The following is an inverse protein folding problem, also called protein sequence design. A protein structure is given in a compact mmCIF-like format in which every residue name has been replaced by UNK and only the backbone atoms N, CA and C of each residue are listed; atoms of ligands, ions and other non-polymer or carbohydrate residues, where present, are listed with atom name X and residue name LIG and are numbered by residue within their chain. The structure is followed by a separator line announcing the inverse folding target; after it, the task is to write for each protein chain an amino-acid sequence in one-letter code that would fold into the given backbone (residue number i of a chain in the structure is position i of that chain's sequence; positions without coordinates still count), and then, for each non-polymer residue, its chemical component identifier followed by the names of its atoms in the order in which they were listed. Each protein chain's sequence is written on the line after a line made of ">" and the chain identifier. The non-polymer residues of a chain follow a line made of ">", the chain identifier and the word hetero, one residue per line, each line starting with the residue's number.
data_IF_541971160974
#
_entry.id   IF_541971160974
#
_cell.length_a   1.000
_cell.length_b   1.000
_cell.length_c   1.000
_cell.angle_alpha   90.00
_cell.angle_beta   90.00
_cell.angle_gamma   90.00
#
_symmetry.space_group_name_H-M   'P 1'
#
loop_
_entity.id
_entity.type
_entity.pdbx_description
1 polymer ?
#
# COMPACT_ATOMS: atom_id res chain seq x y z
N UNK A 1 -4.79 -9.27 -74.51
CA UNK A 1 -5.29 -8.00 -74.01
C UNK A 1 -5.92 -7.66 -73.26
N UNK A 2 -5.22 -6.78 -72.04
CA UNK A 2 -6.39 -6.26 -70.83
C UNK A 2 -6.22 -7.08 -69.11
N UNK A 3 -4.97 -6.46 -68.78
CA UNK A 3 -5.32 -6.71 -67.50
C UNK A 3 -4.72 -5.18 -67.01
N UNK A 4 -5.53 -4.30 -65.78
CA UNK A 4 -4.89 -2.83 -65.33
C UNK A 4 -4.38 -3.06 -64.71
N UNK A 5 -3.14 -2.10 -64.94
CA UNK A 5 -1.76 -1.45 -63.66
C UNK A 5 -2.84 -1.09 -62.59
N UNK A 6 -3.13 -1.58 -61.51
CA UNK A 6 -3.06 -0.87 -60.23
C UNK A 6 -2.11 0.13 -59.84
N UNK A 7 -2.03 1.85 -60.11
CA UNK A 7 -0.76 2.66 -59.70
C UNK A 7 -1.06 2.44 -58.25
N UNK A 8 0.29 2.22 -57.61
CA UNK A 8 0.47 2.38 -55.88
C UNK A 8 0.26 4.17 -56.28
N UNK A 9 -0.32 4.89 -54.92
CA UNK A 9 -0.09 6.24 -54.80
C UNK A 9 1.37 6.21 -54.36
N UNK A 10 1.93 7.23 -54.77
CA UNK A 10 3.40 7.66 -54.31
C UNK A 10 3.05 8.09 -52.30
N UNK A 11 3.92 7.21 -51.56
CA UNK A 11 4.20 7.84 -50.45
C UNK A 11 5.11 9.51 -50.25
N UNK A 12 4.23 10.15 -50.41
CA UNK A 12 4.89 11.77 -49.52
C UNK A 12 5.38 11.09 -48.33
N UNK A 13 6.21 12.10 -48.65
CA UNK A 13 7.12 11.78 -46.98
C UNK A 13 7.07 13.16 -46.37
N UNK A 14 6.20 12.38 -45.07
CA UNK A 14 6.00 13.54 -44.01
C UNK A 14 6.55 13.04 -42.68
N UNK A 15 7.52 13.71 -41.77
CA UNK A 15 7.83 14.09 -40.72
C UNK A 15 7.21 12.75 -39.63
N UNK A 16 7.92 12.01 -38.83
CA UNK A 16 7.05 10.84 -37.88
C UNK A 16 5.66 11.82 -37.30
N UNK A 17 4.73 11.26 -37.59
CA UNK A 17 3.05 10.86 -36.76
C UNK A 17 2.74 9.99 -37.11
N UNK A 18 2.61 9.49 -35.83
CA UNK A 18 1.44 8.39 -36.01
C UNK A 18 0.44 8.85 -35.92
N UNK A 19 0.01 7.15 -37.24
CA UNK A 19 -1.38 7.26 -37.12
C UNK A 19 -2.17 7.21 -36.06
N UNK A 20 -2.89 7.93 -35.78
CA UNK A 20 -3.45 8.09 -34.79
C UNK A 20 -4.92 7.73 -35.23
N UNK A 21 -5.67 6.73 -34.24
CA UNK A 21 -7.33 6.95 -34.31
C UNK A 21 -7.63 7.05 -33.45
N UNK A 22 -9.15 8.13 -33.78
CA UNK A 22 -9.64 9.19 -33.07
C UNK A 22 -10.70 8.28 -32.42
N UNK A 23 -11.11 8.09 -31.55
CA UNK A 23 -12.23 7.01 -31.05
C UNK A 23 -12.80 8.50 -29.74
N UNK A 24 -14.35 8.88 -30.19
CA UNK A 24 -14.80 9.84 -29.10
C UNK A 24 -14.21 10.75 -29.08
N UNK A 25 -14.57 11.47 -28.33
CA UNK A 25 -13.71 13.18 -27.59
C UNK A 25 -12.73 12.87 -26.56
N UNK A 26 -11.51 13.50 -26.74
CA UNK A 26 -10.69 13.39 -25.76
C UNK A 26 -10.97 14.15 -24.61
N UNK A 27 -11.46 15.02 -24.69
CA UNK A 27 -11.95 16.46 -23.10
C UNK A 27 -13.75 16.08 -23.73
N UNK A 28 -13.97 15.73 -22.31
CA UNK A 28 -15.84 15.57 -22.22
C UNK A 28 -16.43 17.14 -22.17
N UNK A 29 -15.48 18.32 -22.21
CA UNK A 29 -16.06 19.44 -22.35
C UNK A 29 -16.60 19.34 -23.50
N UNK A 30 -15.76 18.99 -24.65
CA UNK A 30 -16.27 19.39 -26.07
C UNK A 30 -17.03 18.10 -26.28
N UNK A 31 -18.32 17.41 -25.36
CA UNK A 31 -19.35 16.72 -26.20
C UNK A 31 -20.74 18.02 -26.65
N UNK A 32 -20.80 17.30 -27.41
CA UNK A 32 -22.47 18.31 -28.09
C UNK A 32 -23.54 18.21 -27.04
N UNK A 33 -23.67 17.47 -26.12
CA UNK A 33 -24.81 17.69 -24.84
C UNK A 33 -24.03 16.79 -24.15
N UNK A 34 -23.73 17.51 -22.66
CA UNK A 34 -23.41 16.83 -21.52
C UNK A 34 -24.80 15.97 -20.44
N UNK A 35 -24.80 14.90 -20.68
CA UNK A 35 -25.65 13.60 -20.44
C UNK A 35 -25.00 12.81 -19.97
N UNK A 36 -25.63 12.09 -18.82
CA UNK A 36 -24.86 11.12 -18.41
C UNK A 36 -25.05 9.57 -19.54
N UNK A 37 -25.82 9.38 -20.60
CA UNK A 37 -25.57 8.69 -21.65
C UNK A 37 -24.26 9.31 -22.52
N UNK A 38 -24.02 10.64 -22.68
CA UNK A 38 -22.97 10.79 -23.87
C UNK A 38 -21.70 10.40 -23.19
N UNK A 39 -21.75 10.94 -21.44
CA UNK A 39 -20.35 10.62 -20.94
C UNK A 39 -20.39 9.37 -20.75
N UNK A 40 -21.70 8.16 -20.88
CA UNK A 40 -21.11 7.24 -20.55
C UNK A 40 -21.00 6.09 -22.01
N UNK A 41 -21.29 6.67 -23.16
CA UNK A 41 -21.33 6.12 -24.64
C UNK A 41 -19.79 6.72 -25.12
N UNK A 42 -19.26 7.69 -25.01
CA UNK A 42 -17.81 8.07 -25.16
C UNK A 42 -16.93 7.57 -24.27
N UNK A 43 -17.10 7.56 -23.18
CA UNK A 43 -15.66 6.27 -22.19
C UNK A 43 -15.86 4.93 -22.47
N UNK A 44 -17.04 4.20 -23.15
CA UNK A 44 -17.28 2.69 -23.21
C UNK A 44 -16.81 3.29 -24.86
N UNK A 45 -16.69 3.85 -26.05
CA UNK A 45 -16.12 3.87 -27.06
C UNK A 45 -14.58 3.84 -27.06
N UNK A 46 -14.24 4.79 -26.20
CA UNK A 46 -12.69 5.09 -25.50
C UNK A 46 -12.05 3.90 -25.66
N UNK A 47 -12.39 3.29 -24.18
CA UNK A 47 -12.32 1.73 -23.72
C UNK A 47 -12.24 0.75 -24.31
N UNK A 48 -13.46 0.78 -25.33
CA UNK A 48 -13.51 -0.54 -26.24
C UNK A 48 -12.32 -0.23 -27.34
N UNK A 49 -11.07 0.70 -27.30
CA UNK A 49 -10.23 0.58 -28.57
C UNK A 49 -8.94 1.05 -27.66
N UNK A 50 -8.93 0.77 -26.57
CA UNK A 50 -8.18 0.78 -25.27
C UNK A 50 -7.53 1.80 -24.87
N UNK A 51 -8.33 2.97 -25.07
CA UNK A 51 -7.84 4.29 -24.91
C UNK A 51 -8.26 4.80 -23.49
N UNK A 52 -8.09 4.03 -22.26
CA UNK A 52 -8.63 4.23 -20.59
C UNK A 52 -8.25 5.70 -20.09
N UNK A 53 -8.04 6.35 -20.64
CA UNK A 53 -7.94 7.96 -20.37
C UNK A 53 -8.56 9.27 -20.82
N UNK A 54 -8.95 9.92 -20.23
CA UNK A 54 -10.46 10.91 -20.87
C UNK A 54 -10.08 11.96 -19.94
N UNK A 55 -10.25 13.25 -20.64
CA UNK A 55 -9.96 14.39 -19.85
C UNK A 55 -11.41 14.93 -19.77
N UNK A 56 -11.79 15.61 -18.35
CA UNK A 56 -13.22 16.37 -18.20
C UNK A 56 -12.59 17.73 -17.72
N UNK A 57 -12.83 18.83 -18.68
CA UNK A 57 -11.54 20.07 -18.09
C UNK A 57 -10.56 19.75 -17.28
N UNK A 58 -9.87 20.39 -16.05
CA UNK A 58 -8.76 20.30 -15.50
C UNK A 58 -8.71 18.55 -14.52
N UNK A 59 -9.80 17.60 -14.90
CA UNK A 59 -10.17 16.60 -14.17
C UNK A 59 -9.81 15.25 -15.57
N UNK A 60 -8.30 14.66 -15.27
CA UNK A 60 -8.50 12.83 -15.53
C UNK A 60 -8.98 12.02 -15.20
N UNK A 61 -10.20 11.01 -16.14
CA UNK A 61 -10.66 10.34 -15.96
C UNK A 61 -10.06 8.83 -16.44
N UNK A 62 -9.87 7.97 -15.56
CA UNK A 62 -9.37 6.66 -16.05
C UNK A 62 -10.33 5.70 -16.02
N UNK A 63 -10.93 4.90 -16.81
CA UNK A 63 -11.22 3.26 -16.35
C UNK A 63 -10.11 2.24 -16.67
N UNK A 64 -10.05 1.56 -15.41
CA UNK A 64 -9.40 0.75 -15.93
C UNK A 64 -9.67 -0.86 -16.22
N UNK A 65 -8.52 -0.78 -17.33
CA UNK A 65 -8.91 -2.05 -18.67
C UNK A 65 -8.65 -3.24 -17.90
N UNK A 66 -8.20 -3.73 -16.96
CA UNK A 66 -8.00 -4.88 -16.34
C UNK A 66 -6.75 -5.93 -17.48
N UNK A 67 -6.15 -4.98 -18.05
CA UNK A 67 -5.04 -6.03 -18.66
C UNK A 67 -4.35 -5.03 -19.02
N UNK A 68 -2.49 -5.42 -19.23
CA UNK A 68 -1.31 -5.02 -19.55
C UNK A 68 -1.84 -4.30 -20.72
N UNK A 69 -1.31 -2.62 -20.75
CA UNK A 69 -1.00 -2.21 -21.96
C UNK A 69 0.33 -1.09 -21.97
N UNK A 70 0.91 -1.27 -23.79
CA UNK A 70 2.33 -0.68 -23.27
C UNK A 70 2.09 0.81 -23.67
N UNK A 71 1.59 1.72 -22.94
CA UNK A 71 1.41 2.93 -22.69
C UNK A 71 1.91 3.77 -21.86
N UNK A 72 3.04 2.97 -21.03
CA UNK A 72 3.93 3.47 -19.83
C UNK A 72 5.29 3.73 -20.01
N UNK A 73 6.01 3.37 -21.43
CA UNK A 73 7.83 3.26 -21.27
C UNK A 73 7.98 4.66 -21.49
N UNK A 74 9.58 4.53 -21.44
CA UNK A 74 10.27 5.81 -21.85
C UNK A 74 9.97 7.16 -23.39
N UNK A 75 9.80 6.10 -24.22
CA UNK A 75 9.26 7.26 -25.13
C UNK A 75 7.87 7.58 -25.32
N UNK A 76 7.02 7.10 -24.35
CA UNK A 76 5.99 7.83 -23.84
C UNK A 76 6.06 9.34 -22.83
N UNK A 77 6.85 8.91 -21.86
CA UNK A 77 7.10 9.73 -21.16
C UNK A 77 7.87 11.13 -22.13
N UNK A 78 9.19 10.79 -22.93
CA UNK A 78 9.48 11.92 -23.52
C UNK A 78 8.68 12.60 -24.62
N UNK A 79 7.58 11.86 -25.06
CA UNK A 79 6.81 12.40 -25.93
C UNK A 79 5.68 13.58 -24.83
N UNK A 80 5.61 13.03 -23.79
CA UNK A 80 4.45 14.23 -23.00
C UNK A 80 5.99 15.55 -22.36
N UNK A 81 6.98 14.92 -22.24
CA UNK A 81 7.83 15.87 -21.57
C UNK A 81 7.83 17.59 -22.75
N UNK A 82 7.44 18.81 -21.57
CA UNK A 82 7.76 20.05 -22.05
C UNK A 82 6.44 20.53 -22.81
N UNK A 83 5.22 19.57 -22.99
CA UNK A 83 4.30 19.63 -23.79
C UNK A 83 2.93 19.87 -23.28
N UNK A 84 2.06 21.16 -23.64
CA UNK A 84 1.02 21.22 -22.74
C UNK A 84 -0.13 20.79 -23.17
N UNK A 85 -0.98 20.36 -21.99
CA UNK A 85 -2.17 19.61 -22.18
C UNK A 85 -2.66 19.56 -22.88
N UNK A 86 -3.32 20.69 -24.23
CA UNK A 86 -4.21 21.04 -25.35
C UNK A 86 -3.41 20.31 -26.31
N UNK A 87 -2.04 20.32 -26.11
CA UNK A 87 -0.87 19.67 -27.63
C UNK A 87 -0.94 18.17 -27.40
N UNK A 88 -1.32 17.13 -26.18
CA UNK A 88 -1.43 16.20 -26.58
C UNK A 88 -2.28 15.07 -26.06
N UNK A 89 -2.80 13.78 -25.91
CA UNK A 89 -3.86 12.87 -25.88
C UNK A 89 -3.95 12.86 -24.34
N UNK A 90 -5.05 12.45 -24.22
CA UNK A 90 -5.19 12.23 -22.51
C UNK A 90 -4.47 11.20 -21.69
N UNK A 91 -3.86 11.50 -20.79
CA UNK A 91 -2.92 10.33 -20.56
C UNK A 91 -1.94 10.82 -18.86
N UNK A 92 -2.21 9.98 -18.04
CA UNK A 92 -1.60 10.16 -16.69
C UNK A 92 -0.21 11.12 -16.59
N UNK A 93 0.28 11.02 -17.53
CA UNK A 93 1.84 11.83 -17.84
C UNK A 93 1.90 13.27 -18.38
N UNK A 94 0.64 13.49 -18.64
CA UNK A 94 0.14 14.43 -19.40
C UNK A 94 -0.39 15.85 -17.82
N UNK A 95 -1.07 14.80 -16.82
CA UNK A 95 -1.39 15.53 -15.54
C UNK A 95 0.05 16.02 -14.78
N UNK A 96 1.19 14.74 -14.87
CA UNK A 96 2.07 14.55 -14.33
C UNK A 96 2.99 15.94 -14.48
N UNK A 97 3.09 16.42 -15.87
CA UNK A 97 4.23 17.15 -16.52
C UNK A 97 3.30 18.00 -15.93
N UNK A 98 1.94 18.80 -16.37
CA UNK A 98 1.38 19.89 -16.15
C UNK A 98 1.62 20.32 -14.08
N UNK A 99 1.71 19.19 -13.87
CA UNK A 99 1.82 19.35 -12.08
C UNK A 99 3.01 20.10 -12.05
N UNK A 100 3.93 18.82 -12.44
CA UNK A 100 5.74 19.27 -12.35
C UNK A 100 5.77 20.49 -12.99
N UNK A 101 5.50 21.34 -14.18
CA UNK A 101 5.85 22.65 -14.62
C UNK A 101 5.26 23.82 -13.82
N UNK A 102 4.32 23.01 -13.21
CA UNK A 102 3.54 24.41 -12.65
C UNK A 102 4.13 24.41 -11.47
N UNK A 103 4.75 23.77 -10.80
CA UNK A 103 5.46 23.72 -9.72
C UNK A 103 6.78 24.42 -10.15
N UNK A 104 7.35 24.06 -10.64
CA UNK A 104 8.61 24.60 -11.37
C UNK A 104 8.42 26.09 -11.82
N UNK A 105 7.34 26.64 -12.47
CA UNK A 105 7.08 28.00 -13.23
C UNK A 105 6.70 28.89 -12.00
N UNK A 106 6.18 28.48 -11.19
CA UNK A 106 4.79 29.17 -10.14
C UNK A 106 5.54 28.92 -8.99
N UNK A 107 6.75 28.47 -8.93
CA UNK A 107 7.37 28.02 -7.12
C UNK A 107 6.31 27.78 -6.17
N UNK A 108 5.40 26.89 -6.24
CA UNK A 108 4.13 27.26 -5.57
C UNK A 108 4.08 25.59 -5.10
N UNK A 109 3.69 25.04 -4.66
CA UNK A 109 3.14 23.67 -3.93
C UNK A 109 2.16 23.04 -4.64
N UNK A 110 1.95 21.69 -5.31
CA UNK A 110 1.30 21.15 -6.66
C UNK A 110 0.99 19.95 -5.11
N UNK A 111 -0.19 19.78 -5.72
CA UNK A 111 -0.99 18.01 -5.34
C UNK A 111 -1.65 17.22 -6.00
N UNK A 112 -2.01 15.83 -6.49
CA UNK A 112 -2.30 15.23 -7.25
C UNK A 112 -3.11 14.74 -6.69
N UNK A 113 -4.72 14.36 -6.47
CA UNK A 113 -5.20 13.95 -5.54
C UNK A 113 -5.93 12.75 -6.55
N UNK A 114 -5.82 11.58 -5.69
CA UNK A 114 -6.16 10.21 -6.62
C UNK A 114 -7.50 9.69 -5.67
N UNK A 115 -8.94 9.19 -6.73
CA UNK A 115 -9.81 8.94 -6.14
C UNK A 115 -10.45 7.72 -7.22
N UNK A 116 -11.30 7.11 -6.28
CA UNK A 116 -12.09 5.95 -7.13
C UNK A 116 -12.41 5.11 -6.32
N UNK A 117 -13.09 3.90 -6.88
CA UNK A 117 -13.92 2.66 -6.24
C UNK A 117 -12.36 1.59 -5.77
N UNK A 118 -12.72 0.56 -4.53
CA UNK A 118 -11.19 -0.70 -4.46
C UNK A 118 -11.42 -1.54 -6.32
N UNK A 119 -10.08 -1.10 -6.77
CA UNK A 119 -9.81 -2.03 -7.80
C UNK A 119 -10.09 -1.10 -9.27
N UNK A 120 -10.27 0.15 -8.88
CA UNK A 120 -10.25 1.31 -9.98
C UNK A 120 -8.74 1.53 -10.49
N UNK A 121 -7.47 1.30 -10.21
CA UNK A 121 -6.33 1.61 -10.68
C UNK A 121 -5.54 3.24 -9.95
N UNK A 122 -6.15 3.38 -8.75
CA UNK A 122 -5.68 4.47 -8.27
C UNK A 122 -4.09 3.96 -7.45
N UNK A 123 -3.38 3.56 -6.94
CA UNK A 123 -2.23 2.83 -7.05
C UNK A 123 -1.33 2.83 -7.86
N UNK A 124 -1.98 2.15 -9.04
CA UNK A 124 -1.21 1.89 -10.59
C UNK A 124 -1.30 3.51 -10.88
N UNK A 125 -2.15 4.49 -11.53
CA UNK A 125 -1.84 5.75 -11.56
C UNK A 125 -1.03 6.76 -10.81
N UNK A 126 -0.46 6.64 -9.53
CA UNK A 126 -0.02 7.17 -8.69
C UNK A 126 1.26 6.63 -8.99
N UNK A 127 1.64 5.10 -9.15
CA UNK A 127 2.66 4.77 -9.65
C UNK A 127 3.56 5.19 -10.90
N UNK A 128 2.78 5.79 -11.88
CA UNK A 128 2.67 6.11 -12.86
C UNK A 128 3.06 7.42 -12.71
N UNK A 129 2.35 8.57 -12.32
CA UNK A 129 2.46 10.20 -11.72
C UNK A 129 4.43 9.78 -10.81
N UNK A 130 4.16 9.05 -10.49
CA UNK A 130 5.84 8.98 -9.64
C UNK A 130 6.69 8.82 -10.54
N UNK A 131 6.50 7.25 -11.24
CA UNK A 131 7.92 7.30 -11.99
C UNK A 131 7.92 8.12 -13.59
N UNK A 132 7.00 9.40 -13.84
CA UNK A 132 7.33 10.39 -14.78
C UNK A 132 8.27 11.52 -14.17
N UNK A 133 7.72 11.93 -12.71
CA UNK A 133 7.86 12.52 -11.99
C UNK A 133 9.66 12.65 -12.00
N UNK A 134 9.71 11.51 -11.51
CA UNK A 134 11.52 10.40 -11.28
C UNK A 134 12.24 10.75 -12.71
N UNK A 135 11.66 10.26 -13.63
CA UNK A 135 11.84 10.01 -15.08
C UNK A 135 12.32 11.35 -15.90
N UNK A 136 11.73 12.74 -15.70
CA UNK A 136 12.05 14.12 -16.35
C UNK A 136 12.56 15.20 -15.06
N UNK A 137 13.03 14.69 -13.73
CA UNK A 137 13.46 15.49 -12.69
C UNK A 137 15.15 15.34 -12.98
N UNK A 138 15.63 15.94 -13.51
CA UNK A 138 16.89 16.06 -13.60
C UNK A 138 17.38 14.73 -13.11
N UNK A 139 18.99 14.62 -13.36
CA UNK A 139 19.98 13.64 -12.72
C UNK A 139 21.25 14.08 -11.95
N UNK A 140 21.50 12.73 -10.91
CA UNK A 140 22.82 13.47 -9.96
C UNK A 140 22.86 12.34 -8.88
N UNK A 141 24.13 11.97 -8.18
CA UNK A 141 24.04 10.58 -7.34
C UNK A 141 22.90 10.75 -6.17
N UNK A 142 22.47 12.11 -5.35
CA UNK A 142 21.99 12.79 -4.36
C UNK A 142 20.52 12.06 -4.68
N UNK A 143 20.20 13.05 -6.34
CA UNK A 143 18.85 12.87 -6.49
C UNK A 143 18.14 11.31 -6.91
N UNK A 144 19.30 10.30 -7.87
CA UNK A 144 19.17 9.50 -8.28
C UNK A 144 18.49 8.12 -6.93
N UNK A 145 19.34 8.63 -5.67
CA UNK A 145 19.35 8.30 -4.35
C UNK A 145 17.46 8.58 -4.05
N UNK A 146 17.15 9.20 -3.90
CA UNK A 146 15.75 10.16 -3.92
C UNK A 146 14.98 9.67 -4.31
N UNK A 147 14.66 9.85 -5.83
CA UNK A 147 14.42 8.71 -6.96
C UNK A 147 13.92 7.40 -6.90
N UNK A 148 14.98 6.66 -5.88
CA UNK A 148 15.40 5.51 -6.25
C UNK A 148 14.76 4.60 -4.43
N UNK A 149 14.98 5.76 -3.99
CA UNK A 149 13.74 4.99 -2.37
C UNK A 149 12.82 5.40 -2.71
N UNK A 150 12.16 6.44 -3.22
CA UNK A 150 10.98 6.82 -3.49
C UNK A 150 10.33 5.39 -4.22
N UNK A 151 11.12 5.16 -5.16
CA UNK A 151 10.11 4.34 -6.04
C UNK A 151 10.04 3.09 -5.47
N UNK A 152 11.23 2.24 -4.93
CA UNK A 152 11.44 0.94 -3.94
C UNK A 152 10.91 0.91 -2.76
N UNK A 153 10.25 2.34 -2.18
CA UNK A 153 9.42 2.31 -1.29
C UNK A 153 7.99 1.45 -1.31
N UNK A 154 8.01 1.38 -2.75
CA UNK A 154 6.35 1.22 -2.62
C UNK A 154 6.28 -0.38 -2.24
N UNK A 155 7.08 -1.48 -3.24
CA UNK A 155 7.27 -2.76 -2.88
C UNK A 155 6.63 -3.08 -1.05
N UNK A 156 7.50 -2.01 -0.67
CA UNK A 156 7.67 -2.28 0.73
C UNK A 156 6.60 -2.24 1.58
N UNK A 157 5.77 -1.09 1.29
CA UNK A 157 4.53 -0.44 1.82
C UNK A 157 3.18 -1.24 1.45
N UNK A 158 3.60 -1.96 0.17
CA UNK A 158 2.18 -2.89 -0.34
C UNK A 158 1.90 -4.12 0.28
N UNK A 159 3.63 -4.71 0.83
CA UNK A 159 3.50 -6.20 1.19
C UNK A 159 3.11 -5.63 2.73
N UNK A 160 3.32 -4.83 3.59
CA UNK A 160 2.68 -4.45 4.61
C UNK A 160 1.49 -3.77 5.01
N UNK A 161 1.19 -3.03 4.33
CA UNK A 161 -0.27 -2.33 3.92
C UNK A 161 -1.22 -2.65 3.03
N UNK A 162 -0.95 -3.55 1.96
CA UNK A 162 -2.33 -4.38 1.16
C UNK A 162 -2.37 -5.87 1.16
N UNK A 163 -3.30 -5.95 0.96
CA UNK A 163 -4.22 -7.21 1.21
C UNK A 163 -5.02 -7.68 0.02
N UNK A 164 -5.43 -9.03 -0.49
CA UNK A 164 -6.72 -9.27 -0.65
C UNK A 164 -7.82 -9.15 -0.92
N UNK A 165 -8.59 -8.64 -1.62
CA UNK A 165 -10.12 -8.06 -0.83
C UNK A 165 -11.11 -8.99 -1.89
N UNK A 166 -12.42 -9.41 -1.90
CA UNK A 166 -13.20 -9.75 -2.70
C UNK A 166 -13.04 -9.29 -4.43
N UNK A 167 -13.30 -7.78 -3.73
CA UNK A 167 -12.91 -6.73 -5.32
C UNK A 167 -11.11 -6.89 -6.16
N UNK A 168 -10.56 -6.53 -5.38
CA UNK A 168 -8.76 -6.24 -5.60
C UNK A 168 -8.11 -7.49 -5.10
N UNK A 169 -7.19 -7.89 -5.89
CA UNK A 169 -6.16 -8.73 -5.29
C UNK A 169 -4.91 -8.34 -4.42
N UNK A 170 -4.67 -6.53 -4.83
CA UNK A 170 -3.61 -6.13 -3.88
C UNK A 170 -4.46 -4.45 -3.31
N UNK A 171 -5.70 -4.87 -2.82
CA UNK A 171 -6.01 -4.11 -2.12
C UNK A 171 -5.37 -2.90 -1.33
N UNK A 172 -5.13 -1.53 -1.15
CA UNK A 172 -4.49 -0.85 -0.33
C UNK A 172 -5.20 -0.64 1.19
N UNK A 173 -4.94 -1.11 2.33
CA UNK A 173 -5.87 -1.48 3.71
C UNK A 173 -4.93 -0.01 4.45
N UNK A 174 -4.50 1.17 3.72
CA UNK A 174 -3.82 2.46 4.32
C UNK A 174 -3.95 3.08 3.38
N UNK A 175 -4.41 4.45 3.77
CA UNK A 175 -4.21 5.97 3.00
C UNK A 175 -2.65 6.42 3.34
N UNK A 176 -2.15 6.64 1.87
CA UNK A 176 -0.74 7.50 1.65
C UNK A 176 -0.68 8.26 1.08
N UNK A 177 -0.12 9.50 1.63
CA UNK A 177 0.44 10.88 1.31
C UNK A 177 1.67 10.84 0.90
N UNK A 178 2.48 10.98 -0.31
CA UNK A 178 3.86 11.17 -0.41
C UNK A 178 4.15 12.30 -1.24
N UNK A 179 5.27 13.32 -0.16
CA UNK A 179 5.26 14.27 -0.70
C UNK A 179 6.86 14.19 -1.45
N UNK A 180 7.23 14.70 -2.64
CA UNK A 180 8.45 15.02 -2.92
C UNK A 180 8.99 16.42 -3.05
N UNK A 181 10.00 16.41 -2.63
CA UNK A 181 10.37 17.91 -2.46
C UNK A 181 11.38 18.55 -3.14
N UNK A 182 11.59 19.64 -3.93
CA UNK A 182 12.11 20.14 -4.84
C UNK A 182 12.90 21.58 -5.05
N UNK A 183 13.91 21.32 -5.37
CA UNK A 183 15.16 22.91 -5.44
C UNK A 183 14.07 23.82 -6.60
N UNK A 184 14.53 25.25 -6.55
CA UNK A 184 14.14 25.94 -8.08
C UNK A 184 14.36 25.21 -9.22
N UNK A 185 15.49 24.61 -9.52
CA UNK A 185 15.98 24.11 -10.75
C UNK A 185 14.86 22.95 -11.00
N UNK A 186 14.05 21.95 -10.46
CA UNK A 186 13.01 21.35 -10.09
C UNK A 186 13.30 20.08 -10.20
N UNK A 187 14.61 19.79 -9.37
CA UNK A 187 15.27 18.58 -8.65
C UNK A 187 15.08 17.93 -7.31
N UNK A 188 14.66 16.97 -7.52
CA UNK A 188 14.13 15.88 -6.27
C UNK A 188 15.26 16.44 -4.70
N UNK A 189 15.24 16.88 -4.07
CA UNK A 189 16.20 17.14 -3.01
C UNK A 189 15.37 16.22 -1.85
N UNK A 190 14.49 15.42 -1.98
CA UNK A 190 13.88 15.09 -0.50
C UNK A 190 12.75 14.33 -1.01
N UNK A 191 11.85 13.61 0.29
CA UNK A 191 10.62 13.96 0.31
C UNK A 191 9.88 13.28 1.45
N UNK A 192 9.09 13.21 1.80
CA UNK A 192 8.01 12.39 2.98
C UNK A 192 7.26 11.48 2.80
N UNK A 193 6.77 10.68 3.53
CA UNK A 193 5.40 9.83 3.29
C UNK A 193 4.84 9.53 4.48
N UNK A 194 3.30 9.95 4.43
CA UNK A 194 2.35 9.72 5.66
C UNK A 194 1.55 8.84 5.39
N UNK A 195 1.37 8.05 6.44
CA UNK A 195 0.42 6.77 6.23
C UNK A 195 -0.84 7.35 7.37
N UNK A 196 -2.11 7.06 6.61
CA UNK A 196 -3.50 7.28 7.43
C UNK A 196 -4.08 5.75 7.40
N UNK A 197 -4.56 6.03 8.96
CA UNK A 197 -5.24 4.82 8.85
C UNK A 197 -5.45 3.66 8.15
N UNK A 198 -3.86 2.64 8.67
CA UNK A 198 -4.09 1.41 8.72
C UNK A 198 -4.91 0.52 9.01
N UNK A 199 -5.63 -0.44 8.24
CA UNK A 199 -6.50 -0.97 8.75
C UNK A 199 -6.29 -2.63 9.78
N UNK A 200 -5.89 -2.07 11.26
CA UNK A 200 -5.13 -3.02 11.72
C UNK A 200 -6.19 -3.82 12.42
N UNK A 201 -7.56 -3.90 12.45
CA UNK A 201 -8.28 -4.91 12.23
C UNK A 201 -8.13 -6.25 11.41
N UNK A 202 -7.74 -6.39 10.23
CA UNK A 202 -7.77 -6.90 9.59
C UNK A 202 -6.53 -8.03 9.70
N UNK A 203 -5.13 -7.60 10.86
CA UNK A 203 -4.40 -8.60 11.25
C UNK A 203 -5.47 -10.04 11.85
N UNK A 204 -6.37 -9.66 12.84
CA UNK A 204 -6.82 -10.80 13.69
C UNK A 204 -8.51 -11.40 12.88
N UNK A 205 -8.47 -10.66 12.01
CA UNK A 205 -10.39 -10.74 11.76
C UNK A 205 -10.15 -10.46 10.36
N UNK A 206 -9.65 -11.01 9.21
CA UNK A 206 -9.73 -10.70 7.60
C UNK A 206 -11.20 -11.18 7.45
N UNK A 207 -11.51 -10.55 5.99
CA UNK A 207 -13.00 -11.04 5.60
C UNK A 207 -13.20 -11.92 5.34
N UNK A 208 -14.16 -12.51 5.10
CA UNK A 208 -14.18 -14.22 4.19
C UNK A 208 -14.04 -14.50 2.92
N UNK A 209 -12.61 -14.70 2.31
CA UNK A 209 -12.21 -15.37 0.91
C UNK A 209 -11.52 -14.20 0.98
N UNK A 210 -11.01 -13.33 1.82
CA UNK A 210 -9.91 -12.29 1.76
C UNK A 210 -8.54 -12.76 2.20
N UNK A 211 -7.56 -11.95 2.31
CA UNK A 211 -6.40 -12.21 2.85
C UNK A 211 -5.89 -11.44 3.80
N UNK A 212 -5.29 -11.93 4.96
CA UNK A 212 -4.77 -10.65 5.46
C UNK A 212 -3.53 -10.46 4.83
N UNK A 213 -2.44 -9.28 5.40
CA UNK A 213 -1.28 -8.34 4.75
C UNK A 213 -0.98 -9.23 3.89
N UNK A 214 -0.52 -8.94 2.75
CA UNK A 214 0.99 -9.96 2.17
C UNK A 214 1.85 -10.17 2.51
N UNK A 215 2.47 -9.51 3.57
CA UNK A 215 3.53 -10.31 4.34
C UNK A 215 3.77 -11.09 4.74
N UNK A 216 2.54 -11.46 5.08
CA UNK A 216 2.30 -12.86 6.39
C UNK A 216 2.53 -14.28 5.53
N UNK A 217 1.83 -14.16 4.18
CA UNK A 217 2.12 -15.47 3.42
C UNK A 217 3.29 -15.15 2.56
N UNK A 218 3.85 -13.87 2.13
CA UNK A 218 5.18 -13.75 1.78
C UNK A 218 6.57 -14.69 2.33
N UNK A 219 6.12 -14.08 4.02
CA UNK A 219 6.96 -14.64 5.16
C UNK A 219 7.16 -16.04 5.07
N UNK A 220 6.20 -16.81 4.63
CA UNK A 220 6.24 -18.04 5.06
C UNK A 220 6.69 -19.00 3.99
N UNK A 221 6.46 -18.20 2.74
CA UNK A 221 6.34 -18.61 1.14
C UNK A 221 7.91 -18.43 1.00
N UNK A 222 8.75 -17.52 1.24
CA UNK A 222 10.29 -17.03 0.63
C UNK A 222 10.85 -17.30 2.39
N UNK A 223 11.09 -17.99 3.32
CA UNK A 223 11.97 -18.10 4.26
C UNK A 223 12.28 -19.10 3.61
N UNK A 224 13.98 -19.59 3.97
CA UNK A 224 14.55 -21.19 4.14
C UNK A 224 14.10 -21.39 5.15
N UNK A 225 14.15 -22.73 5.21
CA UNK A 225 13.44 -23.64 5.42
C UNK A 225 14.22 -23.70 6.98
N UNK A 226 15.69 -23.86 7.05
CA UNK A 226 16.24 -23.91 8.44
C UNK A 226 15.90 -22.07 9.08
N UNK A 227 15.43 -21.27 8.70
CA UNK A 227 15.43 -20.12 9.62
C UNK A 227 13.68 -20.14 9.32
N UNK A 228 12.92 -21.12 8.75
CA UNK A 228 11.46 -20.92 9.09
C UNK A 228 11.58 -21.70 10.48
N UNK A 229 12.22 -22.69 10.48
CA UNK A 229 12.03 -23.67 11.78
C UNK A 229 12.63 -23.25 12.27
N UNK A 230 13.74 -22.25 12.82
CA UNK A 230 13.83 -21.34 13.94
C UNK A 230 13.27 -20.66 14.57
N UNK A 231 12.35 -20.03 13.44
CA UNK A 231 11.35 -19.09 14.12
C UNK A 231 9.96 -19.79 14.34
N UNK A 232 9.85 -21.09 13.95
CA UNK A 232 8.57 -22.04 14.94
C UNK A 232 7.57 -22.20 14.02
N UNK A 233 7.93 -22.04 12.44
CA UNK A 233 7.03 -21.03 11.15
C UNK A 233 6.42 -22.40 10.64
N UNK A 234 4.81 -22.60 10.92
CA UNK A 234 4.82 -23.97 9.77
C UNK A 234 5.03 -23.45 8.24
N UNK A 235 5.40 -24.57 6.90
CA UNK A 235 4.84 -23.40 5.92
C UNK A 235 3.58 -23.28 4.99
N UNK A 236 2.62 -24.07 6.23
CA UNK A 236 1.17 -23.63 5.96
C UNK A 236 0.32 -22.69 6.66
N UNK A 237 0.05 -21.37 6.09
CA UNK A 237 -0.69 -20.42 6.43
C UNK A 237 -1.80 -21.20 7.18
N UNK A 238 -2.91 -22.21 7.27
CA UNK A 238 -3.65 -22.29 7.89
C UNK A 238 -3.54 -23.30 9.53
N UNK A 239 -2.05 -23.29 9.50
CA UNK A 239 -1.92 -23.85 10.72
C UNK A 239 -1.69 -21.83 12.18
N UNK A 240 -1.63 -21.28 11.39
CA UNK A 240 -2.14 -19.81 12.04
C UNK A 240 -3.37 -19.24 12.08
N UNK A 241 -4.22 -18.70 13.20
CA UNK A 241 -5.27 -18.89 13.00
C UNK A 241 -5.76 -17.24 12.65
N UNK A 242 -4.79 -16.59 12.37
CA UNK A 242 -4.98 -15.00 11.72
C UNK A 242 -4.67 -15.57 10.04
N UNK A 243 -4.26 -16.12 9.83
CA UNK A 243 -4.52 -16.25 8.27
C UNK A 243 -5.31 -17.31 7.78
N UNK A 244 -5.93 -18.33 8.42
CA UNK A 244 -6.55 -19.14 8.58
C UNK A 244 -8.33 -18.55 8.57
N UNK A 245 -8.75 -17.50 9.32
CA UNK A 245 -9.88 -17.30 9.46
C UNK A 245 -10.80 -16.93 8.49
N UNK A 246 -9.97 -16.29 7.44
CA UNK A 246 -10.89 -15.72 5.90
C UNK A 246 -10.18 -17.26 5.31
N UNK A 247 -10.23 -18.51 5.45
CA UNK A 247 -10.44 -19.30 4.05
C UNK A 247 -9.46 -19.04 3.29
N UNK A 248 -8.97 -18.39 2.95
CA UNK A 248 -8.11 -17.83 1.45
C UNK A 248 -6.41 -17.49 1.94
N UNK A 249 -5.78 -17.95 1.08
CA UNK A 249 -4.50 -18.26 1.02
C UNK A 249 -3.49 -17.49 -0.02
N UNK A 250 -4.36 -17.93 -1.57
CA UNK A 250 -3.23 -17.91 -2.37
C UNK A 250 -4.05 -16.46 -3.56
N UNK A 251 -3.53 -15.76 -4.16
CA UNK A 251 -3.70 -15.17 -5.50
C UNK A 251 -3.48 -15.71 -6.35
N UNK A 252 -4.08 -15.83 -7.30
CA UNK A 252 -3.35 -16.62 -8.92
C UNK A 252 -2.86 -16.06 -9.64
N UNK A 253 -2.62 -14.64 -9.45
CA UNK A 253 -1.39 -14.15 -10.28
C UNK A 253 -0.04 -13.83 -9.28
N UNK A 254 -0.18 -13.73 -9.04
CA UNK A 254 0.99 -13.46 -7.52
C UNK A 254 2.01 -15.12 -7.13
N UNK A 255 3.68 -14.61 -6.89
CA UNK A 255 4.13 -15.55 -6.14
C UNK A 255 4.50 -15.00 -5.04
N UNK A 256 4.31 -15.55 -3.94
CA UNK A 256 4.74 -15.10 -2.22
C UNK A 256 6.16 -15.00 -2.06
N UNK A 257 6.58 -15.68 -2.49
CA UNK A 257 8.25 -16.53 -2.54
C UNK A 257 8.98 -15.25 -3.25
N UNK A 258 8.90 -14.83 -4.26
CA UNK A 258 9.73 -13.99 -4.80
C UNK A 258 9.05 -12.49 -4.79
N UNK A 259 7.99 -12.15 -4.41
CA UNK A 259 7.50 -11.00 -3.16
C UNK A 259 7.95 -10.38 -2.17
N UNK A 260 8.49 -11.89 -1.01
CA UNK A 260 9.38 -11.94 -0.55
C UNK A 260 10.72 -11.21 -0.44
N UNK A 261 11.38 -11.87 -1.49
CA UNK A 261 12.63 -11.61 -1.77
C UNK A 261 12.62 -10.09 -2.15
N UNK A 262 11.52 -9.45 -2.97
CA UNK A 262 11.66 -8.05 -3.42
C UNK A 262 11.19 -7.19 -2.06
N UNK A 263 10.32 -7.51 -1.19
CA UNK A 263 10.50 -6.74 -0.11
C UNK A 263 11.69 -7.03 0.51
N UNK A 264 12.31 -7.90 1.18
CA UNK A 264 13.41 -7.65 1.54
C UNK A 264 14.48 -7.38 1.33
N UNK A 265 14.74 -6.98 -0.14
CA UNK A 265 15.57 -6.34 -0.77
C UNK A 265 15.42 -4.62 -0.93
N UNK A 266 13.82 -4.54 -0.78
CA UNK A 266 13.16 -2.76 -0.83
C UNK A 266 13.86 -2.32 0.53
N UNK A 267 13.60 -3.45 1.78
CA UNK A 267 14.28 -2.90 2.57
C UNK A 267 15.62 -2.38 3.26
N UNK A 268 16.20 -3.09 1.97
CA UNK A 268 17.86 -3.35 2.23
C UNK A 268 18.19 -1.75 1.75
N UNK A 269 17.16 -1.37 0.54
CA UNK A 269 17.91 -0.07 -0.31
C UNK A 269 17.40 1.24 0.31
N UNK A 270 16.40 0.98 1.44
CA UNK A 270 15.61 1.87 1.80
C UNK A 270 16.97 1.93 3.35
N UNK A 271 17.91 1.31 3.66
CA UNK A 271 18.55 1.38 4.46
C UNK A 271 17.95 0.86 5.72
N UNK A 272 17.32 0.06 5.94
CA UNK A 272 16.91 -0.66 6.65
C UNK A 272 18.24 -1.64 7.05
N UNK A 273 18.73 -1.54 8.60
CA UNK A 273 19.97 -2.65 8.29
C UNK A 273 19.38 -4.08 8.36
N UNK A 274 20.12 -5.63 8.29
CA UNK A 274 20.16 -6.29 8.43
C UNK A 274 19.44 -7.03 9.50
N UNK A 275 19.72 -6.77 10.58
CA UNK A 275 19.93 -6.97 12.08
C UNK A 275 18.16 -6.87 12.54
N UNK A 276 17.60 -5.27 12.06
CA UNK A 276 16.62 -4.95 12.41
C UNK A 276 15.44 -5.75 10.92
N UNK A 277 15.94 -5.86 9.96
CA UNK A 277 15.07 -6.94 8.94
C UNK A 277 14.91 -8.47 9.79
N UNK A 278 15.61 -8.56 10.74
CA UNK A 278 15.40 -9.61 11.11
C UNK A 278 14.31 -9.50 12.24
N UNK A 279 15.12 -8.50 13.12
CA UNK A 279 13.78 -8.35 13.93
C UNK A 279 12.26 -8.11 13.85
N UNK A 280 11.69 -7.40 12.24
CA UNK A 280 10.80 -7.36 11.62
C UNK A 280 10.39 -8.60 11.03
N UNK A 281 11.16 -9.33 10.94
CA UNK A 281 10.59 -10.89 10.46
C UNK A 281 9.87 -11.68 11.97
N UNK A 282 11.07 -11.47 13.04
CA UNK A 282 10.78 -11.78 14.18
C UNK A 282 9.61 -11.42 14.71
N UNK A 283 9.30 -10.16 14.37
CA UNK A 283 8.36 -9.83 15.29
C UNK A 283 7.09 -10.11 14.20
N UNK A 284 6.66 -10.64 13.01
CA UNK A 284 5.75 -10.90 12.51
C UNK A 284 5.61 -12.70 13.01
N UNK A 285 6.52 -13.05 13.07
CA UNK A 285 6.60 -14.73 13.28
C UNK A 285 6.21 -14.58 14.86
N UNK A 286 6.74 -13.53 15.51
CA UNK A 286 5.54 -13.34 16.89
C UNK A 286 4.44 -13.13 16.74
N UNK A 287 3.63 -12.09 15.41
CA UNK A 287 2.25 -12.11 16.25
C UNK A 287 1.24 -12.93 15.44
N UNK A 288 1.95 -14.17 14.57
CA UNK A 288 1.59 -15.51 13.73
C UNK A 288 1.63 -16.20 15.18
N UNK A 289 2.36 -16.43 16.05
CA UNK A 289 2.26 -17.38 17.07
C UNK A 289 1.28 -16.91 17.88
N UNK A 290 1.06 -15.41 18.65
CA UNK A 290 -0.07 -14.57 19.20
C UNK A 290 -1.47 -14.99 18.96
N UNK A 291 -1.98 -15.05 17.88
CA UNK A 291 -2.69 -15.63 17.18
C UNK A 291 -3.34 -17.41 17.74
N UNK A 292 -2.09 -18.25 17.65
CA UNK A 292 -2.49 -19.41 18.17
C UNK A 292 -2.76 -19.29 19.38
N UNK A 293 -2.78 -18.85 20.40
CA UNK A 293 -2.70 -18.61 22.06
C UNK A 293 -4.00 -18.52 22.05
N UNK A 294 -4.84 -19.95 22.76
CA UNK A 294 -6.24 -20.10 23.33
C UNK A 294 -6.16 -19.46 24.52
N UNK A 295 -7.54 -19.56 24.78
CA UNK A 295 -7.79 -19.62 26.68
C UNK A 295 -9.12 -20.31 27.14
N UNK A 296 -9.20 -20.33 28.65
CA UNK A 296 -9.88 -21.07 29.11
C UNK A 296 -10.62 -20.60 30.16
N UNK A 297 -12.08 -20.99 30.20
CA UNK A 297 -12.46 -20.46 31.31
C UNK A 297 -11.97 -20.71 33.31
N UNK A 298 -11.71 -19.74 33.94
CA UNK A 298 -11.54 -20.10 35.34
C UNK A 298 -12.21 -19.47 35.83
N UNK A 299 -12.28 -20.12 37.63
CA UNK A 299 -13.00 -18.98 38.49
C UNK A 299 -11.93 -18.07 39.38
N UNK A 300 -11.59 -17.42 39.33
CA UNK A 300 -10.78 -16.28 40.06
C UNK A 300 -11.71 -15.45 41.35
N UNK A 301 -11.80 -15.89 42.49
CA UNK A 301 -11.94 -16.02 43.31
C UNK A 301 -13.67 -15.93 43.49
N UNK A 302 -14.39 -15.16 43.33
CA UNK A 302 -15.91 -14.37 42.77
C UNK A 302 -16.35 -14.18 41.53
N UNK A 303 -15.11 -14.10 40.97
CA UNK A 303 -15.35 -13.62 39.11
C UNK A 303 -15.09 -14.74 38.12
N UNK A 304 -15.71 -14.35 37.60
CA UNK A 304 -14.96 -15.24 36.09
C UNK A 304 -13.77 -14.74 35.35
N UNK A 305 -13.14 -15.63 35.21
CA UNK A 305 -11.57 -14.95 34.61
C UNK A 305 -11.47 -16.11 34.03
N UNK A 306 -10.01 -16.03 33.19
CA UNK A 306 -9.07 -16.73 32.21
C UNK A 306 -8.05 -17.24 32.59
N UNK A 307 -7.14 -18.40 31.79
CA UNK A 307 -6.10 -18.26 31.87
C UNK A 307 -5.61 -18.88 30.43
N UNK A 308 -4.69 -18.92 30.16
CA UNK A 308 -4.01 -19.52 28.99
C UNK A 308 -4.42 -21.01 28.88
N UNK A 309 -4.77 -22.01 27.89
CA UNK A 309 -5.26 -23.27 27.80
C UNK A 309 -3.85 -23.88 27.34
N UNK A 310 -4.01 -24.93 28.62
CA UNK A 310 -2.91 -25.78 28.95
C UNK A 310 -3.49 -27.05 28.02
N UNK A 311 -2.78 -26.73 26.75
CA UNK A 311 -2.37 -27.80 26.06
C UNK A 311 -1.39 -27.66 25.21
N UNK A 312 -0.85 -28.46 24.48
CA UNK A 312 0.67 -28.42 24.23
C UNK A 312 0.65 -27.26 22.87
N UNK A 313 -0.01 -27.38 21.94
CA UNK A 313 -0.04 -26.22 21.21
C UNK A 313 -0.11 -24.86 21.80
N UNK A 314 -0.98 -24.43 22.52
CA UNK A 314 -1.33 -23.24 22.80
C UNK A 314 -0.08 -22.69 23.70
N UNK A 315 0.83 -23.68 24.97
CA UNK A 315 1.86 -23.72 25.25
C UNK A 315 2.93 -23.42 24.37
N UNK A 316 3.36 -24.42 23.14
CA UNK A 316 4.30 -23.72 22.67
C UNK A 316 4.21 -22.67 21.28
N UNK A 317 2.86 -21.83 21.36
CA UNK A 317 2.88 -21.11 20.74
C UNK A 317 3.04 -19.80 21.60
N UNK A 318 2.83 -19.79 23.11
CA UNK A 318 2.76 -18.80 23.65
C UNK A 318 4.61 -18.72 24.24
N UNK A 319 5.15 -20.14 24.14
CA UNK A 319 6.24 -19.77 24.22
C UNK A 319 7.22 -19.36 23.14
N UNK A 320 6.49 -19.30 21.84
CA UNK A 320 7.46 -19.02 20.55
C UNK A 320 7.13 -17.46 20.55
N UNK A 321 5.89 -17.38 20.73
CA UNK A 321 5.75 -15.74 20.92
C UNK A 321 6.85 -15.07 21.89
N UNK A 322 6.53 -15.43 22.80
CA UNK A 322 7.38 -14.98 23.88
C UNK A 322 9.27 -14.96 23.56
N UNK A 323 9.46 -15.95 23.51
CA UNK A 323 11.04 -15.88 22.82
C UNK A 323 11.27 -14.86 21.45
N UNK A 324 10.34 -14.45 20.60
CA UNK A 324 10.24 -13.59 19.57
C UNK A 324 10.08 -11.70 20.09
N UNK A 325 9.32 -11.92 21.08
CA UNK A 325 9.21 -10.43 21.60
C UNK A 325 10.04 -10.40 22.82
N UNK A 326 10.92 -10.67 23.33
CA UNK A 326 11.60 -10.98 24.24
C UNK A 326 10.87 -10.80 25.67
N UNK A 327 9.62 -11.66 25.62
CA UNK A 327 8.70 -11.58 27.18
C UNK A 327 9.06 -12.99 27.93
N UNK A 328 8.41 -13.45 29.11
CA UNK A 328 8.04 -14.24 29.67
C UNK A 328 6.37 -14.76 29.62
N UNK A 329 6.55 -16.25 29.36
CA UNK A 329 5.01 -16.55 28.91
C UNK A 329 3.96 -16.46 30.51
N UNK A 330 4.50 -16.08 32.08
CA UNK A 330 3.72 -15.62 33.04
C UNK A 330 3.57 -14.46 32.99
N UNK A 331 4.04 -13.46 32.25
CA UNK A 331 4.05 -11.96 32.28
C UNK A 331 3.26 -11.75 31.25
N UNK A 332 3.03 -12.29 29.89
CA UNK A 332 2.53 -11.88 29.05
C UNK A 332 1.41 -12.83 29.10
N UNK A 333 0.72 -14.13 29.67
CA UNK A 333 -0.11 -15.02 29.95
C UNK A 333 -1.15 -13.92 31.05
N UNK A 334 -0.31 -13.07 32.25
CA UNK A 334 -1.43 -12.14 32.96
C UNK A 334 -1.85 -10.87 32.03
N UNK A 335 -0.80 -10.47 31.09
CA UNK A 335 -1.40 -9.12 30.45
C UNK A 335 -2.77 -9.43 29.62
N UNK A 336 -2.91 -10.64 29.29
CA UNK A 336 -4.11 -11.31 28.49
C UNK A 336 -5.33 -11.18 29.34
N UNK A 337 -4.95 -12.27 30.26
CA UNK A 337 -5.94 -12.63 31.75
C UNK A 337 -6.06 -11.36 32.67
N UNK A 338 -5.38 -10.61 33.03
CA UNK A 338 -5.75 -9.20 33.94
C UNK A 338 -5.62 -8.38 33.39
N UNK A 339 -6.51 -7.42 33.78
CA UNK A 339 -6.76 -5.64 33.19
C UNK A 339 -6.40 -4.98 34.75
N UNK A 340 -5.68 -4.03 34.69
CA UNK A 340 -4.89 -2.66 35.43
C UNK A 340 -6.30 -1.76 35.34
N UNK A 341 -7.27 -1.83 36.10
CA UNK A 341 -8.36 -0.46 36.71
C UNK A 341 -7.80 0.34 37.70
N UNK A 342 -7.73 1.98 37.35
CA UNK A 342 -8.11 2.71 38.23
C UNK A 342 -9.36 3.37 38.54
N UNK A 343 -9.24 3.22 39.74
CA UNK A 343 -11.11 3.97 40.44
C UNK A 343 -10.42 4.71 41.35
N UNK A 344 -11.05 6.22 41.17
CA UNK A 344 -11.23 7.63 41.94
C UNK A 344 -12.34 6.91 43.30
N UNK A 345 -12.13 6.47 44.41
CA UNK A 345 -12.10 6.41 45.78
C UNK A 345 -12.79 7.63 46.08
N UNK A 346 -14.03 7.45 47.31
CA UNK A 346 -14.20 8.26 47.96
C UNK A 346 -13.43 9.39 48.66
N UNK A 347 -12.95 10.52 48.09
CA UNK A 347 -11.95 10.98 48.48
C UNK A 347 -10.75 11.50 47.88
N UNK A 348 -10.76 10.94 46.66
CA UNK A 348 -9.95 11.90 45.41
C UNK A 348 -8.54 10.85 45.69
N UNK A 349 -8.91 9.69 45.93
CA UNK A 349 -7.75 8.54 46.09
C UNK A 349 -7.94 7.65 44.48
N UNK A 350 -6.68 7.51 44.03
CA UNK A 350 -6.77 6.62 42.73
C UNK A 350 -6.46 5.32 43.56
N UNK A 351 -7.37 4.33 43.48
CA UNK A 351 -7.00 2.83 43.53
C UNK A 351 -6.81 2.39 42.68
N UNK A 352 -5.86 1.04 42.55
CA UNK A 352 -5.27 0.57 41.11
C UNK A 352 -5.62 -1.09 41.49
N UNK A 353 -6.34 -1.60 40.87
CA UNK A 353 -6.59 -3.22 40.92
C UNK A 353 -6.52 -4.09 39.96
N UNK A 354 -6.08 -5.01 39.97
CA UNK A 354 -6.13 -6.00 38.40
C UNK A 354 -7.47 -6.63 38.46
N UNK A 355 -8.19 -6.33 37.76
CA UNK A 355 -9.63 -7.36 37.20
C UNK A 355 -9.21 -8.93 36.29
N UNK A 356 -9.28 -10.14 36.51
CA UNK A 356 -9.33 -11.20 35.97
C UNK A 356 -10.57 -10.55 34.92
N UNK A 357 -9.87 -11.44 33.59
CA UNK A 357 -10.91 -11.14 32.04
C UNK A 357 -10.90 -12.50 31.42
N UNK A 358 -12.43 -12.66 31.70
CA UNK A 358 -12.94 -13.84 30.60
C UNK A 358 -12.26 -14.23 29.49
N UNK A 359 -12.38 -15.07 28.81
CA UNK A 359 -11.81 -16.09 27.79
C UNK A 359 -11.99 -15.00 26.78
N UNK A 360 -12.95 -14.45 26.19
CA UNK A 360 -13.49 -13.54 25.13
C UNK A 360 -13.03 -12.10 25.53
N UNK A 361 -12.87 -11.78 26.64
CA UNK A 361 -12.15 -10.88 27.06
C UNK A 361 -10.30 -10.51 27.02
N UNK A 362 -9.83 -11.92 27.43
CA UNK A 362 -8.37 -12.39 27.01
C UNK A 362 -8.02 -12.55 25.64
N UNK A 363 -8.79 -12.77 24.60
CA UNK A 363 -8.81 -12.74 23.72
C UNK A 363 -8.81 -11.57 22.78
N UNK A 364 -9.63 -10.53 23.03
CA UNK A 364 -9.70 -9.33 22.87
C UNK A 364 -8.73 -8.32 23.16
N UNK A 365 -8.05 -8.70 24.14
CA UNK A 365 -6.57 -8.60 24.70
C UNK A 365 -5.33 -8.61 23.68
N UNK A 366 -5.03 -10.08 23.89
CA UNK A 366 -4.09 -10.56 22.69
C UNK A 366 -4.28 -10.10 21.51
N UNK A 367 -5.36 -9.90 20.70
CA UNK A 367 -6.25 -8.99 19.12
C UNK A 367 -4.98 -7.54 19.85
N UNK A 368 -5.66 -7.14 20.42
CA UNK A 368 -4.85 -5.66 20.76
C UNK A 368 -3.71 -5.38 20.49
N UNK A 369 -2.50 -6.34 21.36
CA UNK A 369 -1.74 -6.56 21.35
C UNK A 369 -0.75 -6.96 19.75
N UNK A 370 -1.46 -7.66 19.25
CA UNK A 370 -0.99 -8.41 18.16
C UNK A 370 -1.52 -7.05 16.85
N UNK A 371 -2.58 -6.43 16.84
CA UNK A 371 -2.46 -4.90 16.22
C UNK A 371 -1.90 -3.91 16.31
N UNK A 372 -1.43 -3.75 17.72
CA UNK A 372 -0.57 -3.07 18.12
C UNK A 372 1.38 -3.32 17.95
N UNK A 373 1.15 -4.30 17.91
CA UNK A 373 2.91 -4.61 17.48
C UNK A 373 2.87 -4.45 15.85
N UNK A 374 2.35 -4.41 15.07
CA UNK A 374 1.59 -4.72 13.33
C UNK A 374 2.31 -3.00 13.43
N UNK A 375 1.00 -2.93 13.55
CA UNK A 375 0.62 -1.40 13.41
C UNK A 375 2.23 -0.07 14.02
N UNK A 376 3.15 -0.32 15.21
CA UNK A 376 3.82 -0.05 15.53
C UNK A 376 5.25 -0.27 14.36
N UNK A 377 4.95 -1.57 14.30
CA UNK A 377 6.15 -2.27 13.07
C UNK A 377 5.94 -1.63 12.02
N UNK A 378 4.84 -1.41 11.32
CA UNK A 378 4.32 -0.48 10.04
C UNK A 378 4.69 1.11 9.95
N UNK A 379 4.63 1.86 11.26
CA UNK A 379 4.65 2.95 11.43
C UNK A 379 6.55 3.35 11.30
N UNK A 380 7.11 2.28 12.35
CA UNK A 380 8.96 2.15 12.26
C UNK A 380 9.20 2.11 10.66
N UNK A 381 8.30 1.28 9.71
CA UNK A 381 9.12 0.97 8.27
C UNK A 381 8.67 2.50 7.64
N UNK A 382 7.64 3.00 7.88
CA UNK A 382 7.35 4.54 7.29
C UNK A 382 8.47 5.25 7.77
N UNK A 383 8.40 5.32 9.04
CA UNK A 383 9.99 6.47 9.52
C UNK A 383 11.14 5.89 9.03
N UNK A 384 11.32 4.32 8.35
CA UNK A 384 12.86 4.19 7.76
C UNK A 384 12.73 4.33 6.80
N UNK A 385 11.84 4.69 5.87
CA UNK A 385 11.56 5.42 4.46
C UNK A 385 11.46 6.61 4.05
N UNK A 386 11.19 7.79 5.67
CA UNK A 386 11.17 9.02 5.85
C UNK A 386 12.51 9.53 5.75
N UNK A 387 13.54 8.64 6.58
CA UNK A 387 14.92 8.95 6.97
C UNK A 387 15.47 8.85 6.00
N UNK A 388 15.24 7.77 5.05
CA UNK A 388 16.18 7.16 3.73
C UNK A 388 15.88 8.27 2.54
N UNK A 389 14.91 9.19 2.75
CA UNK A 389 14.05 10.15 1.91
C UNK A 389 14.37 11.59 2.41
N UNK A 390 15.01 11.62 3.76
CA UNK A 390 15.89 12.92 4.18
C UNK A 390 17.24 13.36 3.60
N UNK A 391 17.36 13.27 2.52
CA UNK A 391 19.32 13.67 2.27
C UNK A 391 19.31 14.82 2.75
N UNK A 392 20.72 14.55 3.52
CA UNK A 392 21.54 15.58 4.07
C UNK A 392 20.28 16.64 4.77
N UNK A 393 19.73 16.08 5.93
CA UNK A 393 18.88 16.86 6.59
C UNK A 393 17.80 18.45 5.81
N UNK A 394 17.38 18.03 4.65
CA UNK A 394 17.28 19.17 4.15
C UNK A 394 15.69 19.39 3.94
N UNK A 395 14.99 18.71 4.91
CA UNK A 395 13.51 19.05 5.29
C UNK A 395 13.40 19.62 6.61
N UNK A 396 14.91 20.39 7.04
CA UNK A 396 15.16 21.21 7.83
C UNK A 396 15.39 22.87 7.19
N UNK A 397 15.37 22.69 5.80
CA UNK A 397 15.74 23.69 4.79
C UNK A 397 14.43 24.11 3.97
N UNK A 398 13.52 23.07 4.04
CA UNK A 398 12.28 23.31 3.60
C UNK A 398 11.46 24.60 3.01
N UNK A 399 11.84 25.88 3.72
CA UNK A 399 11.16 26.63 3.49
C UNK A 399 11.68 27.22 1.96
N UNK A 400 12.82 27.01 1.88
CA UNK A 400 12.85 27.31 -0.08
C UNK A 400 12.76 26.29 -1.00
N UNK A 401 12.00 25.38 -0.77
CA UNK A 401 11.73 24.14 -1.31
C UNK A 401 9.86 23.99 -1.99
N UNK A 402 9.73 24.21 -3.57
CA UNK A 402 8.64 23.57 -3.76
C UNK A 402 7.99 22.22 -3.78
N UNK A 403 6.93 21.56 -3.28
CA UNK A 403 6.90 20.32 -3.16
C UNK A 403 5.46 19.36 -4.44
N UNK A 404 5.48 18.44 -4.37
CA UNK A 404 4.34 17.97 -5.28
C UNK A 404 3.84 16.88 -4.43
N UNK A 405 2.80 16.85 -3.94
CA UNK A 405 1.86 15.59 -2.91
C UNK A 405 1.44 14.84 -4.07
N UNK A 406 1.07 13.57 -4.07
CA UNK A 406 0.38 12.74 -4.58
C UNK A 406 -0.36 11.78 -3.32
N UNK A 407 -1.38 12.11 -3.38
CA UNK A 407 -2.60 11.20 -2.62
C UNK A 407 -3.57 10.12 -3.28
N UNK A 408 -2.74 8.59 -2.46
CA UNK A 408 -3.43 7.16 -2.96
C UNK A 408 -4.08 7.27 -1.66
N UNK A 409 -6.01 6.85 -1.68
CA UNK A 409 -6.21 7.01 -0.99
C UNK A 409 -6.67 5.42 -0.73
N UNK A 410 -7.74 4.31 -0.01
CA UNK A 410 -8.32 3.51 0.46
C UNK A 410 -9.28 3.75 -0.71
N UNK A 411 -9.75 2.85 -1.26
CA UNK A 411 -11.04 2.86 -2.49
C UNK A 411 -12.22 3.04 -1.64
N UNK A 412 -13.38 3.37 -2.04
CA UNK A 412 -14.52 3.36 -1.42
C UNK A 412 -15.00 2.51 -1.45
N UNK A 413 -15.49 1.15 -0.78
CA UNK A 413 -15.85 0.12 -0.66
C UNK A 413 -17.42 0.19 0.45
N UNK A 414 -18.08 -0.89 0.05
CA UNK A 414 -19.31 -1.24 0.40
C UNK A 414 -19.42 -2.79 0.45
N UNK A 415 -19.61 -3.63 1.69
CA UNK A 415 -19.87 -4.34 2.26
C UNK A 415 -21.34 -4.98 2.29
N UNK A 416 -21.46 -6.55 2.27
CA UNK A 416 -22.78 -6.62 2.84
C UNK A 416 -22.88 -6.63 4.59
N UNK A 417 -21.69 -6.26 5.26
CA UNK A 417 -21.28 -5.67 6.55
C UNK A 417 -20.63 -4.65 6.50
N UNK A 418 -20.49 -3.80 7.12
CA UNK A 418 -19.60 -2.66 7.08
C UNK A 418 -19.55 -1.83 8.45
N UNK A 419 -18.20 -2.28 8.89
CA UNK A 419 -17.44 -1.91 10.39
C UNK A 419 -16.96 -0.83 10.26
N UNK A 420 -16.26 0.10 11.96
CA UNK A 420 -16.16 1.31 12.08
C UNK A 420 -14.75 1.35 11.05
N UNK A 421 -14.47 0.61 9.97
CA UNK A 421 -13.46 0.84 9.45
C UNK A 421 -13.82 1.08 7.39
N UNK A 422 -14.86 1.00 7.31
CA UNK A 422 -15.81 1.55 6.31
C UNK A 422 -16.69 3.18 6.24
#
# INVERSE_FOLDING_TARGET
>A
MGRPSKKLPKRGASTLGMERMVIGVDDMVLLPSVSENGILENLKARHGGDQIYTFIGHVLVCVNPYKWLDIYNENMMRYYAHKQRIDVVPHVFATAEETYRTMVRDEENQCVIISGESGAGKTEASKQIQNYIAGISGSGEGVDKVKRTFLESNPLLEAFGNAKTVRNNNSSRFGKYFELLFDAAGRPQGGHVTNYLLEKSRIVKPGKGERNFHIFYQLLAGLPDAARTSFGLSSKASDFQYLRASGCYTVDDLNDADEFHATMAAMQHVGIKKKQIELVVQMLAGILHLGNVNFEPVQVQNAEGSRVALNGATESSLDLACRHLGLTAPELSRAFCYKWLHTMAPGGKVESYEVPQNPDQATSQRDAIAKFLYASMFDFLVERINNALDVDNTLHKAGDLASIGILDIYGFEIFDSNGFEQ
#
